data_IF_107576184256
#
_entry.id   IF_107576184256
#
_cell.length_a   1.000
_cell.length_b   1.000
_cell.length_c   1.000
_cell.angle_alpha   90.00
_cell.angle_beta   90.00
_cell.angle_gamma   90.00
#
_symmetry.space_group_name_H-M   'P 1'
#
loop_
_entity.id
_entity.type
_entity.pdbx_description
1 polymer ?
#
# COMPACT_ATOMS: atom_id res chain seq x y z
N UNK A 1 69.60 -47.47 -23.07
CA UNK A 1 70.64 -45.79 -22.12
C UNK A 1 68.96 -45.22 -21.97
N UNK A 2 68.54 -45.09 -20.38
CA UNK A 2 69.22 -45.68 -18.97
C UNK A 2 68.38 -44.93 -17.84
N UNK A 3 68.95 -46.07 -16.45
CA UNK A 3 68.21 -45.36 -15.71
C UNK A 3 66.66 -45.58 -14.91
N UNK A 4 66.42 -46.54 -14.53
CA UNK A 4 66.31 -46.90 -12.62
C UNK A 4 66.30 -45.43 -11.89
N UNK A 5 65.04 -45.59 -11.22
CA UNK A 5 65.01 -45.13 -9.90
C UNK A 5 63.71 -45.59 -9.18
N UNK A 6 63.77 -47.09 -8.34
CA UNK A 6 63.09 -46.80 -7.29
C UNK A 6 62.86 -46.04 -5.82
N UNK A 7 62.08 -45.50 -5.18
CA UNK A 7 62.04 -45.34 -3.80
C UNK A 7 60.53 -45.43 -2.93
N UNK A 8 61.18 -46.53 -1.79
CA UNK A 8 59.75 -45.98 -0.90
C UNK A 8 59.36 -44.92 0.01
N UNK A 9 58.18 -44.98 0.52
CA UNK A 9 58.26 -44.40 2.28
C UNK A 9 57.10 -44.71 2.39
N UNK A 10 56.28 -45.72 3.28
CA UNK A 10 55.92 -45.35 4.99
C UNK A 10 55.14 -44.67 5.52
N UNK A 11 54.09 -45.08 6.20
CA UNK A 11 53.83 -44.64 7.42
C UNK A 11 52.58 -43.32 6.95
N UNK A 12 51.30 -43.65 8.24
CA UNK A 12 51.08 -44.09 9.59
C UNK A 12 50.00 -43.55 9.53
N UNK A 13 49.31 -44.59 10.38
CA UNK A 13 47.91 -45.07 11.55
C UNK A 13 47.48 -43.89 11.98
N UNK A 14 46.19 -43.67 12.07
CA UNK A 14 45.37 -43.90 12.85
C UNK A 14 43.99 -43.52 13.13
N UNK A 15 42.96 -44.17 13.67
CA UNK A 15 41.87 -44.07 14.38
C UNK A 15 40.63 -43.18 13.93
N UNK A 16 39.00 -43.39 14.06
CA UNK A 16 38.20 -43.64 14.77
C UNK A 16 37.93 -42.15 15.00
N UNK A 17 36.59 -42.51 15.19
CA UNK A 17 35.39 -41.57 15.60
C UNK A 17 33.67 -41.53 15.50
N UNK A 18 33.28 -41.60 16.62
CA UNK A 18 31.34 -42.19 16.79
C UNK A 18 30.97 -40.66 15.91
N UNK A 19 29.60 -41.29 16.05
CA UNK A 19 28.69 -40.48 15.96
C UNK A 19 28.12 -38.77 15.31
N UNK A 20 27.07 -38.46 14.56
CA UNK A 20 25.95 -38.42 15.08
C UNK A 20 24.96 -37.65 14.00
N UNK A 21 23.78 -38.31 13.89
CA UNK A 21 22.76 -38.23 13.08
C UNK A 21 22.31 -37.04 13.77
N UNK A 22 22.21 -35.79 13.55
CA UNK A 22 22.15 -34.32 13.60
C UNK A 22 20.32 -34.74 13.03
N UNK A 23 19.34 -34.56 14.69
CA UNK A 23 18.42 -34.50 14.30
C UNK A 23 17.59 -33.41 14.29
N UNK A 24 16.98 -33.34 12.60
CA UNK A 24 16.42 -31.93 12.55
C UNK A 24 14.96 -31.94 13.39
N UNK A 25 15.41 -30.70 14.24
CA UNK A 25 14.82 -30.21 14.95
C UNK A 25 13.64 -29.37 14.37
N UNK A 26 12.39 -29.91 13.81
CA UNK A 26 11.73 -29.30 13.34
C UNK A 26 10.70 -28.92 14.06
N UNK A 27 10.78 -27.47 15.04
CA UNK A 27 10.38 -26.94 15.88
C UNK A 27 9.14 -26.80 15.50
N UNK A 28 8.13 -27.20 15.63
CA UNK A 28 6.12 -26.55 15.37
C UNK A 28 6.54 -25.49 16.54
N UNK A 29 6.38 -24.30 16.09
CA UNK A 29 6.09 -23.13 16.78
C UNK A 29 4.30 -23.42 17.01
N UNK A 30 4.15 -23.65 18.62
CA UNK A 30 2.77 -23.70 19.15
C UNK A 30 1.63 -21.98 18.41
N UNK A 31 0.61 -22.41 17.81
CA UNK A 31 0.31 -21.24 17.26
C UNK A 31 -0.35 -20.10 17.69
N UNK A 32 -0.21 -20.53 18.88
CA UNK A 32 -0.75 -19.08 20.53
C UNK A 32 0.64 -17.90 20.29
N UNK A 33 1.97 -18.86 20.16
CA UNK A 33 3.28 -17.62 20.13
C UNK A 33 2.91 -17.02 18.81
N UNK A 34 2.87 -17.38 17.60
CA UNK A 34 2.32 -17.08 16.24
C UNK A 34 1.62 -15.73 16.54
N UNK A 35 0.66 -16.45 16.82
CA UNK A 35 -0.32 -15.19 16.98
C UNK A 35 -0.44 -13.87 17.61
N UNK A 36 0.57 -14.07 19.24
CA UNK A 36 0.84 -12.92 19.56
C UNK A 36 2.02 -12.29 19.35
N UNK A 37 2.92 -12.57 18.34
CA UNK A 37 4.04 -12.18 17.89
C UNK A 37 3.63 -11.21 16.55
N UNK A 38 2.44 -11.91 15.60
CA UNK A 38 1.71 -11.48 14.51
C UNK A 38 1.07 -10.19 14.68
N UNK A 39 0.13 -10.23 16.50
CA UNK A 39 -0.30 -8.95 16.76
C UNK A 39 0.81 -7.62 17.57
N UNK A 40 1.46 -8.36 18.02
CA UNK A 40 2.81 -7.33 18.14
C UNK A 40 3.47 -6.57 17.19
N UNK A 41 3.51 -7.42 15.96
CA UNK A 41 4.37 -6.86 14.50
C UNK A 41 3.09 -5.65 14.14
N UNK A 42 2.11 -6.19 13.65
CA UNK A 42 1.27 -5.15 13.08
C UNK A 42 0.90 -3.96 13.42
N UNK A 43 1.17 -4.05 15.29
CA UNK A 43 1.15 -2.60 15.70
C UNK A 43 2.03 -1.44 15.90
N UNK A 44 3.09 -2.39 14.94
CA UNK A 44 4.89 -1.55 14.50
C UNK A 44 4.63 -1.06 13.18
N UNK A 45 3.73 -1.42 12.53
CA UNK A 45 3.90 -0.54 10.80
C UNK A 45 2.70 -0.18 10.44
N UNK A 46 3.24 0.83 9.74
CA UNK A 46 2.44 1.85 9.12
C UNK A 46 2.72 2.38 7.54
N UNK A 47 1.30 2.40 7.29
CA UNK A 47 1.50 3.11 5.57
C UNK A 47 1.54 4.49 5.62
N UNK A 48 2.85 5.16 5.39
CA UNK A 48 2.67 6.51 5.07
C UNK A 48 1.93 7.08 3.68
N UNK A 49 1.54 8.23 3.70
CA UNK A 49 1.11 8.08 2.50
C UNK A 49 0.89 9.99 2.28
N UNK A 50 1.36 10.41 1.46
CA UNK A 50 1.15 11.61 1.42
C UNK A 50 0.64 12.37 -0.47
N UNK A 51 -0.25 13.09 -0.53
CA UNK A 51 -1.54 13.24 -1.39
C UNK A 51 -1.10 14.43 -1.90
N UNK A 52 -0.66 14.39 -3.14
CA UNK A 52 -0.16 15.86 -3.41
C UNK A 52 -1.34 16.06 -3.86
N UNK A 53 -1.95 16.08 -5.05
CA UNK A 53 -3.30 16.33 -6.07
C UNK A 53 -3.48 14.97 -6.96
N UNK A 54 -4.82 15.79 -7.30
CA UNK A 54 -5.55 15.20 -8.43
C UNK A 54 -5.66 16.29 -9.91
N UNK A 55 -5.49 15.06 -10.92
CA UNK A 55 -6.03 16.09 -12.34
C UNK A 55 -6.96 15.44 -12.88
N UNK A 56 -7.53 16.36 -13.47
CA UNK A 56 -8.86 15.67 -14.48
C UNK A 56 -10.04 14.99 -13.77
N UNK A 57 -10.31 15.34 -12.74
CA UNK A 57 -11.49 14.55 -11.89
C UNK A 57 -12.72 15.71 -12.58
N UNK A 58 -13.85 14.78 -12.30
CA UNK A 58 -15.18 15.79 -12.57
C UNK A 58 -15.28 16.66 -12.99
N UNK A 59 -15.09 16.44 -14.44
CA UNK A 59 -15.50 17.14 -15.99
C UNK A 59 -16.22 18.30 -15.69
N UNK A 60 -15.73 19.74 -15.82
CA UNK A 60 -16.85 20.76 -15.82
C UNK A 60 -18.27 20.74 -16.70
N UNK A 61 -18.15 20.34 -18.04
CA UNK A 61 -18.67 19.76 -18.56
C UNK A 61 -20.03 19.16 -18.17
N UNK A 62 -19.92 18.12 -17.42
CA UNK A 62 -20.54 16.98 -16.61
C UNK A 62 -21.87 17.52 -15.80
N UNK A 63 -21.38 18.78 -15.36
CA UNK A 63 -22.18 19.48 -13.86
C UNK A 63 -22.75 20.70 -13.89
N UNK A 64 -24.01 21.13 -13.64
CA UNK A 64 -24.64 22.52 -13.50
C UNK A 64 -23.78 23.33 -12.47
N UNK A 65 -22.59 23.05 -11.61
CA UNK A 65 -21.80 23.69 -10.84
C UNK A 65 -20.92 24.51 -11.45
N UNK A 66 -20.90 26.16 -11.36
CA UNK A 66 -19.85 26.42 -11.51
C UNK A 66 -18.72 25.73 -10.97
N UNK A 67 -17.98 25.72 -12.40
CA UNK A 67 -16.67 24.99 -11.88
C UNK A 67 -15.53 25.97 -10.29
N UNK A 68 -15.93 26.80 -10.70
CA UNK A 68 -15.13 28.01 -9.31
C UNK A 68 -15.87 27.60 -8.35
N UNK A 69 -16.75 27.41 -7.94
CA UNK A 69 -17.39 26.58 -6.92
C UNK A 69 -17.38 25.52 -6.31
N UNK A 70 -16.64 24.46 -6.64
CA UNK A 70 -16.39 23.03 -6.87
C UNK A 70 -15.47 23.25 -5.45
N UNK A 71 -15.55 22.09 -4.31
CA UNK A 71 -14.55 22.26 -3.48
C UNK A 71 -14.59 21.05 -3.53
N UNK A 72 -12.94 20.35 -3.00
CA UNK A 72 -12.66 18.69 -3.07
C UNK A 72 -12.01 18.39 -2.22
N UNK A 73 -11.98 17.18 -1.52
CA UNK A 73 -11.40 16.29 -0.71
C UNK A 73 -10.85 14.71 -1.37
N UNK A 74 -9.75 14.25 -0.47
CA UNK A 74 -9.46 13.10 -0.77
C UNK A 74 -9.44 12.53 0.13
N UNK A 75 -10.21 10.90 0.35
CA UNK A 75 -10.61 9.97 1.19
C UNK A 75 -9.68 8.76 1.08
N UNK A 76 -8.77 8.37 2.12
CA UNK A 76 -8.02 7.42 1.83
C UNK A 76 -7.92 6.03 2.88
N UNK A 77 -8.19 5.20 2.87
CA UNK A 77 -8.32 3.83 3.72
C UNK A 77 -7.45 2.17 2.98
N UNK A 78 -7.36 1.25 4.17
CA UNK A 78 -6.43 0.25 3.61
C UNK A 78 -8.01 -0.79 4.05
N UNK A 79 -8.32 -0.51 5.57
CA UNK A 79 -9.48 -1.31 5.96
C UNK A 79 -10.59 -0.36 6.46
N UNK A 80 -11.83 -0.87 5.95
CA UNK A 80 -12.79 0.10 6.59
C UNK A 80 -13.08 0.47 7.75
N UNK A 81 -13.63 1.99 7.84
CA UNK A 81 -13.35 2.78 9.55
C UNK A 81 -12.39 3.19 10.10
N UNK A 82 -11.50 2.93 9.03
CA UNK A 82 -9.65 3.95 9.53
C UNK A 82 -9.20 4.82 8.09
N UNK A 83 -10.61 5.87 7.94
CA UNK A 83 -10.32 6.41 6.91
C UNK A 83 -9.61 7.99 7.19
N UNK A 84 -8.63 8.46 6.62
CA UNK A 84 -8.08 9.63 6.74
C UNK A 84 -8.72 10.38 5.65
N UNK A 85 -9.01 12.06 5.89
CA UNK A 85 -9.49 12.79 5.39
C UNK A 85 -8.76 13.82 4.83
N UNK A 86 -8.65 14.49 3.96
CA UNK A 86 -7.67 15.43 3.61
C UNK A 86 -9.01 17.23 3.95
N UNK A 87 -8.74 18.14 4.66
CA UNK A 87 -9.40 19.49 4.58
C UNK A 87 -10.22 19.42 2.83
N UNK A 88 -11.29 20.02 2.88
CA UNK A 88 -11.96 20.59 1.55
C UNK A 88 -11.12 21.88 1.40
N UNK A 89 -10.85 21.90 -0.50
CA UNK A 89 -9.77 22.84 -0.83
C UNK A 89 -11.23 23.30 -2.05
N UNK A 90 -10.57 24.55 -2.67
CA UNK A 90 -11.43 24.98 -3.58
C UNK A 90 -9.93 24.61 -4.92
N UNK A 91 -10.47 24.47 -6.05
CA UNK A 91 -9.75 24.19 -7.33
C UNK A 91 -10.50 23.56 -8.24
N UNK A 92 -10.24 24.04 -9.58
CA UNK A 92 -10.33 23.88 -10.38
C UNK A 92 -9.18 23.35 -11.71
N UNK A 93 -9.45 22.19 -12.28
CA UNK A 93 -10.26 20.81 -11.87
C UNK A 93 -8.89 20.24 -11.04
N UNK A 94 -7.94 20.85 -10.31
CA UNK A 94 -6.93 20.30 -10.16
C UNK A 94 -6.68 20.63 -9.05
N UNK A 95 -7.11 19.54 -7.65
CA UNK A 95 -7.23 19.92 -6.72
C UNK A 95 -5.76 19.65 -5.46
N UNK A 96 -5.20 20.46 -4.98
CA UNK A 96 -3.81 20.16 -4.50
C UNK A 96 -4.04 20.06 -2.86
N UNK A 97 -3.84 18.98 -1.96
CA UNK A 97 -3.77 18.72 -0.68
C UNK A 97 -2.96 19.17 0.09
N UNK A 98 -1.59 18.33 -0.94
CA UNK A 98 -0.27 18.44 0.00
C UNK A 98 -0.26 17.94 1.54
N UNK A 99 -1.39 16.76 1.24
CA UNK A 99 -1.64 16.30 3.09
C UNK A 99 -0.62 14.80 2.91
N UNK A 100 -0.19 14.69 4.06
CA UNK A 100 0.25 13.87 4.86
C UNK A 100 -0.58 12.62 6.18
N UNK A 101 -0.72 11.44 5.93
CA UNK A 101 -1.15 10.62 6.76
C UNK A 101 -0.11 9.65 7.08
N UNK A 102 -0.28 8.39 8.51
CA UNK A 102 0.22 7.18 9.12
C UNK A 102 -1.37 6.55 8.95
N UNK A 103 -1.22 4.86 8.35
CA UNK A 103 -2.45 4.56 8.77
C UNK A 103 -1.98 3.37 9.24
N UNK A 104 -2.08 2.75 10.31
CA UNK A 104 -1.79 1.35 11.29
C UNK A 104 -2.22 0.49 9.74
N UNK A 105 -0.96 -0.45 9.93
CA UNK A 105 -1.22 -1.44 8.81
C UNK A 105 -0.90 -2.77 9.22
N UNK A 106 -1.81 -3.72 8.92
CA UNK A 106 -1.51 -5.43 9.60
C UNK A 106 -0.66 -5.42 8.28
N UNK A 107 0.72 -6.47 8.71
CA UNK A 107 1.27 -7.17 8.02
C UNK A 107 1.64 -8.07 6.84
N UNK A 108 -0.18 -8.76 7.18
CA UNK A 108 -0.60 -9.74 6.54
C UNK A 108 -1.49 -8.75 5.49
N UNK A 109 -1.65 -7.97 5.20
CA UNK A 109 -1.90 -7.16 4.15
C UNK A 109 -0.82 -6.95 3.15
N UNK A 110 -0.20 -6.97 3.22
CA UNK A 110 1.06 -6.25 2.19
C UNK A 110 1.63 -7.14 0.82
N UNK A 111 0.49 -8.07 0.89
CA UNK A 111 0.45 -9.29 -0.14
C UNK A 111 -0.54 -9.05 -1.01
N UNK A 112 -1.90 -8.30 -0.67
CA UNK A 112 -2.71 -8.33 -1.58
C UNK A 112 -3.59 -7.19 -1.06
N UNK A 113 -3.12 -6.09 -0.26
CA UNK A 113 -3.79 -5.21 0.21
C UNK A 113 -3.75 -3.98 -0.60
N UNK A 114 -4.74 -2.78 -0.81
CA UNK A 114 -4.95 -1.98 -1.63
C UNK A 114 -5.17 -0.85 -0.22
N UNK A 115 -4.48 0.42 -0.93
CA UNK A 115 -4.43 1.51 -0.28
C UNK A 115 -5.72 1.82 -1.63
N UNK A 116 -7.17 2.42 -0.77
CA UNK A 116 -8.61 2.76 -1.59
C UNK A 116 -8.62 4.18 -1.39
N UNK A 117 -8.23 5.01 -2.67
CA UNK A 117 -8.74 6.21 -2.60
C UNK A 117 -10.22 6.96 -3.01
N UNK A 118 -10.77 7.64 -2.55
CA UNK A 118 -11.84 8.25 -3.10
C UNK A 118 -12.22 9.94 -2.95
N UNK A 119 -11.97 10.56 -4.11
CA UNK A 119 -12.33 11.79 -4.52
C UNK A 119 -13.53 12.24 -3.77
N UNK A 120 -14.12 13.23 -3.58
CA UNK A 120 -15.09 13.50 -2.84
C UNK A 120 -15.65 15.39 -3.36
N UNK A 121 -16.72 15.99 -3.75
CA UNK A 121 -16.89 16.79 -4.17
C UNK A 121 -17.88 17.00 -3.04
N UNK A 122 -17.46 18.01 -1.83
CA UNK A 122 -18.67 18.96 -1.42
C UNK A 122 -19.49 19.81 -1.57
N UNK A 123 -20.63 20.40 -0.83
CA UNK A 123 -21.69 21.22 -1.39
C UNK A 123 -21.04 22.27 -1.33
N UNK A 124 -21.56 23.12 -2.46
CA UNK A 124 -22.25 24.40 -2.31
C UNK A 124 -23.54 24.41 -2.43
N UNK A 125 -24.08 25.21 -1.57
CA UNK A 125 -25.99 25.44 -1.58
C UNK A 125 -26.89 25.00 -3.15
N UNK A 126 -25.87 25.03 -4.66
CA UNK A 126 -26.89 24.90 -5.37
C UNK A 126 -26.70 23.19 -6.04
N UNK A 127 -26.38 22.21 -5.67
CA UNK A 127 -27.36 21.08 -6.17
C UNK A 127 -27.68 20.17 -4.27
N UNK A 128 -28.41 19.42 -5.35
CA UNK A 128 -28.40 18.03 -3.96
C UNK A 128 -28.07 17.20 -4.15
N UNK A 129 -26.70 17.15 -3.00
CA UNK A 129 -26.12 16.03 -3.18
C UNK A 129 -26.66 14.75 -1.84
N UNK A 130 -26.07 13.99 -1.16
CA UNK A 130 -26.63 13.64 -0.44
C UNK A 130 -27.33 14.24 0.88
N UNK A 131 -28.20 13.56 2.23
CA UNK A 131 -28.60 14.48 2.85
C UNK A 131 -26.55 15.11 3.82
N UNK A 132 -25.95 15.23 3.45
CA UNK A 132 -24.56 16.03 3.63
C UNK A 132 -24.12 16.61 2.86
N UNK A 133 -24.85 17.04 1.65
CA UNK A 133 -24.49 17.57 0.55
C UNK A 133 -22.81 17.07 -0.23
N UNK A 134 -22.72 15.60 0.25
CA UNK A 134 -21.59 15.37 -0.02
C UNK A 134 -21.38 14.21 -1.37
N UNK A 135 -20.74 14.35 -2.65
CA UNK A 135 -20.73 13.13 -3.67
C UNK A 135 -18.95 12.77 -3.66
N UNK A 136 -19.33 11.56 -4.04
CA UNK A 136 -17.93 10.73 -4.93
C UNK A 136 -18.24 11.22 -6.17
N UNK A 137 -17.11 11.34 -6.50
CA UNK A 137 -16.67 11.59 -8.14
C UNK A 137 -15.57 10.70 -8.58
N UNK A 138 -14.74 10.58 -7.84
CA UNK A 138 -13.96 9.10 -8.37
C UNK A 138 -13.30 8.26 -7.67
N UNK A 139 -12.49 7.55 -7.61
CA UNK A 139 -12.29 5.93 -6.65
C UNK A 139 -11.39 5.63 -8.06
N UNK A 140 -10.04 5.17 -6.81
CA UNK A 140 -9.02 4.47 -7.31
C UNK A 140 -8.71 3.23 -6.30
N UNK A 141 -8.28 1.92 -6.47
CA UNK A 141 -7.85 0.97 -5.56
C UNK A 141 -5.96 1.02 -6.23
N UNK A 142 -5.07 1.16 -5.19
CA UNK A 142 -3.77 1.17 -5.63
C UNK A 142 -3.21 0.17 -4.77
N UNK A 143 -2.55 -1.24 -5.28
CA UNK A 143 -1.71 -2.17 -4.81
C UNK A 143 -0.93 -1.49 -3.53
N UNK A 144 -0.26 -2.16 -2.23
CA UNK A 144 0.39 -1.73 -1.12
C UNK A 144 1.81 -1.98 -1.73
N UNK A 145 2.57 -1.14 -1.32
CA UNK A 145 4.71 -1.49 -1.33
C UNK A 145 4.25 -3.06 -0.82
N UNK A 146 5.51 -3.54 -1.92
CA UNK A 146 5.31 -5.33 -1.38
C UNK A 146 6.68 -5.12 -0.16
N UNK A 147 7.61 -4.37 0.06
CA UNK A 147 8.66 -4.55 0.67
C UNK A 147 8.65 -3.13 1.79
N UNK A 148 9.01 -3.34 3.38
CA UNK A 148 9.28 -2.33 3.96
C UNK A 148 10.10 -1.75 3.27
N UNK A 149 10.26 -0.23 3.46
CA UNK A 149 10.31 1.22 3.29
C UNK A 149 10.54 1.05 1.55
N UNK A 150 10.60 0.73 0.70
CA UNK A 150 10.23 0.54 -0.58
C UNK A 150 9.19 2.09 -0.47
N UNK A 151 9.42 2.90 -1.25
CA UNK A 151 8.60 3.91 -1.92
C UNK A 151 7.73 3.43 -3.30
N UNK A 152 6.50 3.98 -3.13
CA UNK A 152 5.44 3.62 -4.37
C UNK A 152 5.06 5.17 -4.51
N UNK A 153 5.60 5.69 -6.02
CA UNK A 153 4.82 7.19 -6.13
C UNK A 153 4.48 7.04 -7.53
N UNK A 154 3.44 7.86 -8.07
CA UNK A 154 2.97 8.31 -9.10
C UNK A 154 1.54 8.66 -9.62
N UNK A 155 1.31 8.53 -10.49
CA UNK A 155 -0.23 9.37 -11.25
C UNK A 155 -0.82 7.86 -11.51
N UNK A 156 -2.05 7.75 -11.12
CA UNK A 156 -2.34 6.60 -10.57
C UNK A 156 -4.21 6.70 -11.42
N UNK A 157 -4.58 6.17 -12.21
CA UNK A 157 -5.85 6.25 -12.76
C UNK A 157 -6.81 5.84 -11.52
N UNK A 158 -7.70 7.12 -11.88
CA UNK A 158 -9.40 7.70 -11.32
C UNK A 158 -10.52 6.81 -11.81
N UNK A 159 -11.67 6.73 -11.19
CA UNK A 159 -12.73 5.72 -11.91
C UNK A 159 -14.05 6.47 -11.16
N UNK A 160 -14.97 6.91 -12.34
CA UNK A 160 -16.18 7.07 -11.84
C UNK A 160 -17.52 5.88 -11.86
N UNK A 161 -18.15 5.51 -11.32
CA UNK A 161 -19.19 5.13 -11.48
C UNK A 161 -20.18 5.46 -12.14
N UNK A 162 -20.88 5.12 -13.05
CA UNK A 162 -22.12 5.58 -13.90
C UNK A 162 -23.49 4.92 -13.89
N UNK A 163 -23.03 4.05 -13.05
CA UNK A 163 -24.24 2.88 -12.72
C UNK A 163 -23.67 1.77 -12.58
N UNK A 164 -24.79 0.87 -12.08
CA UNK A 164 -24.68 -0.43 -11.82
C UNK A 164 -23.85 -1.54 -12.68
N UNK A 165 -22.62 -1.50 -12.37
CA UNK A 165 -21.42 -2.28 -12.88
C UNK A 165 -21.04 -1.38 -14.76
N UNK A 166 -21.02 -0.27 -14.50
CA UNK A 166 -20.57 1.47 -15.54
C UNK A 166 -19.50 1.92 -14.48
N UNK A 167 -18.18 1.80 -15.20
CA UNK A 167 -17.28 2.61 -14.63
C UNK A 167 -16.16 3.27 -16.09
N UNK A 168 -16.69 4.30 -15.67
CA UNK A 168 -15.80 4.89 -17.09
C UNK A 168 -14.51 5.54 -16.07
N UNK A 169 -13.15 5.71 -16.94
CA UNK A 169 -11.72 6.42 -16.53
C UNK A 169 -12.20 7.96 -16.31
N UNK A 170 -11.46 8.56 -15.44
CA UNK A 170 -12.01 9.88 -14.66
C UNK A 170 -10.64 10.13 -13.88
N UNK A 171 -9.96 11.07 -14.68
CA UNK A 171 -8.59 11.37 -14.02
C UNK A 171 -7.68 10.90 -13.19
N UNK A 172 -6.58 11.36 -12.78
CA UNK A 172 -5.71 10.22 -11.73
C UNK A 172 -5.56 11.34 -10.21
N UNK A 173 -5.44 10.87 -9.72
CA UNK A 173 -4.57 10.93 -8.09
C UNK A 173 -2.85 10.70 -8.61
N UNK A 174 -2.39 11.91 -7.83
CA UNK A 174 -1.09 11.77 -7.49
C UNK A 174 -0.96 12.21 -6.44
N UNK A 175 0.01 10.61 -5.51
CA UNK A 175 0.46 10.17 -4.64
C UNK A 175 1.54 9.66 -4.06
N UNK A 176 2.35 9.52 -2.80
CA UNK A 176 3.15 8.66 -2.78
C UNK A 176 2.56 7.54 -1.61
N UNK A 177 3.11 6.43 -1.31
CA UNK A 177 2.99 5.89 -0.15
C UNK A 177 4.52 4.82 0.23
N UNK A 178 4.43 4.96 1.39
CA UNK A 178 5.47 3.64 1.65
C UNK A 178 5.23 3.10 2.90
N UNK A 179 5.59 1.83 3.22
CA UNK A 179 5.38 0.90 4.34
C UNK A 179 6.79 1.03 5.34
N UNK A 180 6.43 1.69 6.85
CA UNK A 180 7.54 1.45 7.11
C UNK A 180 6.94 1.04 9.10
N UNK A 181 7.90 0.82 9.49
CA UNK A 181 7.96 1.05 11.26
C UNK A 181 7.21 2.13 11.81
N UNK A 182 6.29 2.11 13.16
CA UNK A 182 6.08 3.26 13.53
C UNK A 182 6.52 4.16 14.12
#
# INVERSE_FOLDING_TARGET
MGRMASAHDHSNMKNGGHRSKALMRNTRIPAGKSLLLQRDLDHQVVLSVTIYHADGVDDPSSSTICASDRIYRALVWVEPGTEYRTPFVRALPDPRWDGKCEIPLRTSLLDWGHLNVEVMRGSNDTEPGTSNGIASVSRARIPLPKKMDQKKEGRFGLVRNEGPGLVKAEGHIILSMKVKER
#
